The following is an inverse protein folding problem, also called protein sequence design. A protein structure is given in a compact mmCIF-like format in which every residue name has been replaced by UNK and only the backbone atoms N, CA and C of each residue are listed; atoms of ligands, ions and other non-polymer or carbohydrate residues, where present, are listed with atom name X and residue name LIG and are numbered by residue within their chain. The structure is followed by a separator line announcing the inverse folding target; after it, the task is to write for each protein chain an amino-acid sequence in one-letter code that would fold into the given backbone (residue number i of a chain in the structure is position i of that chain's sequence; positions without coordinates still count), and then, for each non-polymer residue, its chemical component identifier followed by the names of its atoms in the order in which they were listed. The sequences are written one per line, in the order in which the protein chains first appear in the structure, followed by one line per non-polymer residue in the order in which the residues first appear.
data_IF_024472169556
#
_entry.id   IF_024472169556
#
_cell.length_a   1.000
_cell.length_b   1.000
_cell.length_c   1.000
_cell.angle_alpha   90.00
_cell.angle_beta   90.00
_cell.angle_gamma   90.00
#
_symmetry.space_group_name_H-M   'P 1'
#
loop_
_entity.id
_entity.type
_entity.pdbx_description
1 polymer ?
#
# COMPACT_ATOMS: atom_id res chain seq x y z
N UNK A 1 -0.77 -22.48 5.56
CA UNK A 1 0.12 -22.07 4.46
C UNK A 1 1.44 -22.45 4.53
N UNK A 2 1.64 -22.84 3.15
CA UNK A 2 3.26 -23.24 3.57
C UNK A 2 4.02 -22.08 2.71
N UNK A 3 4.69 -21.67 3.11
CA UNK A 3 6.02 -20.61 2.43
C UNK A 3 6.65 -21.81 1.92
N UNK A 4 7.24 -21.35 0.47
CA UNK A 4 8.17 -22.12 -0.07
C UNK A 4 9.66 -22.12 0.30
N UNK A 5 10.39 -22.72 0.37
CA UNK A 5 11.97 -22.98 0.87
C UNK A 5 13.02 -22.18 0.81
N UNK A 6 12.45 -21.42 -0.86
CA UNK A 6 12.95 -20.08 -1.63
C UNK A 6 12.87 -18.71 -0.89
N UNK A 7 11.38 -18.73 -0.85
CA UNK A 7 10.90 -17.55 -0.19
C UNK A 7 11.87 -17.30 0.81
N UNK A 8 12.33 -18.04 1.73
CA UNK A 8 12.57 -18.11 3.28
C UNK A 8 13.78 -17.31 3.37
N UNK A 9 14.33 -16.62 2.19
CA UNK A 9 15.22 -15.52 2.58
C UNK A 9 15.28 -14.24 1.74
N UNK A 10 13.99 -13.88 1.80
CA UNK A 10 13.92 -12.29 1.33
C UNK A 10 14.42 -11.41 2.31
N UNK A 11 15.67 -11.13 1.68
CA UNK A 11 16.67 -10.22 2.35
C UNK A 11 15.52 -8.61 2.77
N UNK A 12 15.52 -8.32 3.50
CA UNK A 12 14.70 -7.55 4.61
C UNK A 12 15.51 -5.74 4.02
N UNK A 13 14.64 -5.31 3.03
CA UNK A 13 14.64 -4.01 2.76
C UNK A 13 14.38 -2.75 3.66
N UNK A 14 15.65 -2.19 4.85
CA UNK A 14 15.65 -0.73 5.30
C UNK A 14 14.76 0.10 5.12
N UNK A 15 14.06 0.46 5.36
CA UNK A 15 13.58 2.00 5.16
C UNK A 15 13.93 2.89 6.29
N UNK A 16 14.83 3.89 6.39
CA UNK A 16 15.48 4.62 7.38
C UNK A 16 14.03 5.62 8.17
N UNK A 17 14.45 6.02 9.26
CA UNK A 17 13.41 6.63 10.37
C UNK A 17 13.83 8.05 8.98
N UNK A 18 12.48 8.71 9.29
CA UNK A 18 12.56 10.05 9.30
C UNK A 18 12.35 10.19 7.27
N UNK A 19 11.97 8.91 7.26
CA UNK A 19 11.27 8.95 5.40
C UNK A 19 10.01 9.49 5.48
N UNK A 20 10.35 10.20 4.25
CA UNK A 20 8.91 10.69 3.20
C UNK A 20 8.18 9.65 2.23
N UNK A 21 6.65 9.59 3.13
CA UNK A 21 5.87 8.94 2.28
C UNK A 21 4.66 9.68 1.73
N UNK A 22 4.30 8.97 0.62
CA UNK A 22 2.77 10.11 0.68
C UNK A 22 1.44 9.18 0.24
N UNK A 23 0.66 9.44 0.54
CA UNK A 23 -0.84 8.56 0.96
C UNK A 23 -2.13 9.61 0.37
N UNK A 24 -2.76 8.85 -0.59
CA UNK A 24 -4.26 9.08 -0.62
C UNK A 24 -4.83 8.54 -0.34
N UNK A 25 -5.95 9.22 0.65
CA UNK A 25 -6.90 8.36 1.70
C UNK A 25 -8.30 8.81 1.71
N UNK A 26 -9.42 8.50 1.66
CA UNK A 26 -10.61 8.89 2.15
C UNK A 26 -10.35 10.06 3.02
N UNK A 27 -10.89 11.27 2.35
CA UNK A 27 -10.66 12.75 3.51
C UNK A 27 -11.25 12.47 4.87
N UNK A 28 -12.14 11.68 5.12
CA UNK A 28 -12.63 11.36 6.21
C UNK A 28 -12.04 10.70 7.04
N UNK A 29 -11.17 9.91 7.06
CA UNK A 29 -9.85 9.15 8.12
C UNK A 29 -8.53 10.28 8.08
N UNK A 30 -7.95 10.64 9.11
CA UNK A 30 -6.35 10.60 9.08
C UNK A 30 -5.15 9.81 8.24
N UNK A 31 -4.34 10.38 7.85
CA UNK A 31 -3.37 10.39 6.74
C UNK A 31 -2.41 9.41 7.70
N UNK A 32 -2.85 9.50 8.55
CA UNK A 32 -1.48 7.99 9.55
C UNK A 32 -2.25 6.78 10.09
N UNK A 33 -3.98 6.87 9.92
CA UNK A 33 -4.54 6.01 10.41
C UNK A 33 -4.44 4.81 9.41
N UNK A 34 -4.30 3.67 9.72
CA UNK A 34 -4.37 2.58 9.21
C UNK A 34 -5.86 1.87 8.96
N UNK A 35 -6.09 1.00 8.25
CA UNK A 35 -7.20 0.62 7.92
C UNK A 35 -7.35 -0.67 8.47
N UNK A 36 -8.31 -1.22 9.13
CA UNK A 36 -8.42 -2.31 9.90
C UNK A 36 -9.55 -3.21 9.33
N UNK A 37 -9.14 -3.52 8.39
CA UNK A 37 -9.20 -4.67 7.04
C UNK A 37 -10.76 -4.70 6.60
N UNK A 38 -11.41 -3.18 6.45
CA UNK A 38 -12.46 -2.38 6.27
C UNK A 38 -12.50 -1.93 4.45
N UNK A 39 -13.55 -2.89 3.52
CA UNK A 39 -13.64 -2.01 2.50
C UNK A 39 -13.85 -2.87 1.26
N UNK A 40 -13.44 -3.09 0.04
CA UNK A 40 -13.08 -4.17 -0.79
C UNK A 40 -11.43 -4.73 -0.68
N UNK A 41 -11.56 -6.10 -0.50
CA UNK A 41 -10.14 -6.51 -0.84
C UNK A 41 -9.48 -5.73 -1.93
N UNK A 42 -7.45 -5.55 -1.37
CA UNK A 42 -6.70 -4.96 -2.37
C UNK A 42 -5.58 -6.08 -2.59
N UNK A 43 -4.68 -5.51 -3.08
CA UNK A 43 -3.51 -6.33 -3.75
C UNK A 43 -2.80 -7.16 -2.25
N UNK A 44 -2.88 -6.20 -1.55
CA UNK A 44 -1.92 -6.88 -0.18
C UNK A 44 -3.16 -6.70 1.16
N UNK A 45 -4.64 -6.38 1.14
CA UNK A 45 -5.28 -6.48 2.31
C UNK A 45 -6.49 -6.91 1.79
N UNK A 46 -7.52 -7.37 2.92
CA UNK A 46 -7.28 -7.64 4.47
C UNK A 46 -5.64 -8.47 4.50
N UNK A 47 -5.08 -7.85 5.74
CA UNK A 47 -3.74 -9.05 5.75
C UNK A 47 -4.38 -10.12 7.52
N UNK A 48 -4.33 -10.81 7.35
CA UNK A 48 -4.95 -12.08 9.04
C UNK A 48 -3.82 -12.04 9.28
N UNK A 49 -3.90 -12.65 10.46
CA UNK A 49 -2.58 -13.33 11.02
C UNK A 49 -3.25 -14.97 11.32
N UNK A 50 -2.29 -15.39 11.82
CA UNK A 50 -2.36 -17.02 11.67
C UNK A 50 -3.60 -17.77 12.76
N UNK A 51 -3.81 -16.50 13.36
CA UNK A 51 -5.80 -17.20 13.99
C UNK A 51 -6.64 -16.35 13.42
N UNK A 52 -6.78 -15.45 12.39
CA UNK A 52 -7.32 -15.11 11.34
C UNK A 52 -7.89 -13.54 11.78
N UNK A 53 -7.02 -13.09 12.48
CA UNK A 53 -7.05 -11.59 13.41
C UNK A 53 -6.81 -10.56 12.11
N UNK A 54 -7.50 -9.40 12.09
CA UNK A 54 -7.11 -8.24 11.43
C UNK A 54 -5.79 -7.85 11.74
N UNK A 55 -4.71 -8.16 10.86
CA UNK A 55 -3.87 -7.03 10.71
C UNK A 55 -3.96 -5.73 10.32
N UNK A 56 -4.08 -4.59 10.78
CA UNK A 56 -4.39 -3.09 10.59
C UNK A 56 -3.11 -2.91 9.12
N UNK A 57 -4.00 -2.29 7.86
CA UNK A 57 -2.61 -2.42 6.85
C UNK A 57 -2.82 -0.64 6.17
N UNK A 58 -1.77 0.07 5.86
CA UNK A 58 -1.54 1.25 5.41
C UNK A 58 -0.46 1.18 3.82
N UNK A 59 -1.59 2.15 3.12
CA UNK A 59 -0.60 2.24 1.52
C UNK A 59 -0.16 3.73 1.68
N UNK A 60 0.87 3.64 1.52
CA UNK A 60 1.98 4.89 0.96
C UNK A 60 2.89 4.63 -0.10
N UNK A 61 3.26 5.50 -1.01
CA UNK A 61 4.34 5.58 -2.07
C UNK A 61 5.29 6.26 -1.30
N UNK A 62 6.11 6.13 -2.28
CA UNK A 62 7.61 6.79 -2.46
C UNK A 62 8.00 8.55 -2.78
N UNK A 63 7.06 8.35 -3.81
CA UNK A 63 6.66 9.53 -5.00
C UNK A 63 5.15 10.50 -4.14
N UNK A 64 4.79 11.95 -4.30
CA UNK A 64 3.81 12.32 -4.49
C UNK A 64 3.13 12.14 -5.60
N UNK A 65 3.40 11.57 -6.86
CA UNK A 65 2.60 11.60 -7.69
C UNK A 65 2.27 10.20 -8.10
N UNK A 66 3.13 8.89 -7.38
CA UNK A 66 3.18 7.46 -7.51
C UNK A 66 1.35 7.10 -6.57
N UNK A 67 1.04 8.32 -5.58
CA UNK A 67 0.13 7.72 -4.67
C UNK A 67 -1.13 8.02 -5.25
N UNK A 68 -1.85 8.99 -6.44
CA UNK A 68 -2.17 9.05 -6.77
C UNK A 68 -2.47 7.57 -8.22
N UNK A 69 -1.33 7.93 -8.20
CA UNK A 69 -1.37 6.74 -9.58
C UNK A 69 -1.67 5.02 -9.36
N UNK A 70 -1.94 5.03 -7.85
CA UNK A 70 -2.44 3.85 -7.15
C UNK A 70 -3.64 4.04 -6.59
N UNK A 71 -4.26 5.32 -6.57
CA UNK A 71 -5.40 4.95 -5.65
C UNK A 71 -6.27 6.08 -6.43
N UNK A 72 -6.33 7.05 -7.26
CA UNK A 72 -6.98 7.67 -8.47
C UNK A 72 -7.17 6.91 -9.78
N UNK A 73 -6.27 6.73 -10.28
CA UNK A 73 -6.31 5.88 -11.76
C UNK A 73 -5.80 4.86 -11.70
N UNK A 74 -5.80 3.93 -10.30
CA UNK A 74 -5.50 2.75 -10.41
C UNK A 74 -7.08 1.80 -11.28
N UNK A 75 -6.43 1.63 -12.12
CA UNK A 75 -6.93 0.29 -13.38
C UNK A 75 -7.52 1.31 -14.43
N UNK A 76 -7.10 2.78 -15.03
CA UNK A 76 -7.43 3.76 -16.04
C UNK A 76 -6.58 2.49 -16.95
N UNK A 77 -7.32 2.15 -17.85
CA UNK A 77 -6.55 1.11 -19.24
C UNK A 77 -5.47 2.11 -20.44
N UNK A 78 -7.00 3.56 -21.34
CA UNK A 78 -6.63 3.95 -21.78
C UNK A 78 -6.07 5.60 -21.09
N UNK A 79 -4.95 5.93 -21.76
CA UNK A 79 -4.81 7.52 -21.31
C UNK A 79 -5.27 8.59 -21.61
N UNK A 80 -6.50 8.35 -22.52
CA UNK A 80 -7.87 9.72 -22.24
C UNK A 80 -8.85 9.03 -21.70
N UNK A 81 -8.83 8.14 -20.94
CA UNK A 81 -10.27 7.65 -19.87
C UNK A 81 -9.92 8.73 -18.94
N UNK A 82 -11.19 9.07 -18.39
CA UNK A 82 -10.99 10.35 -17.49
C UNK A 82 -11.52 9.75 -16.16
N UNK A 83 -11.50 10.06 -15.11
CA UNK A 83 -11.74 10.28 -13.84
C UNK A 83 -12.57 11.16 -13.31
N UNK A 84 -13.98 11.13 -13.32
CA UNK A 84 -14.84 11.80 -12.83
C UNK A 84 -14.54 12.53 -11.36
N UNK A 85 -14.72 14.15 -11.33
CA UNK A 85 -13.80 15.03 -10.38
C UNK A 85 -14.84 14.71 -9.06
N UNK A 86 -15.73 13.83 -8.72
CA UNK A 86 -16.53 14.03 -7.64
C UNK A 86 -16.08 12.32 -7.05
N UNK A 87 -15.93 11.63 -7.54
CA UNK A 87 -14.49 11.11 -7.28
C UNK A 87 -13.17 10.90 -7.13
N UNK A 88 -13.18 11.97 -6.80
CA UNK A 88 -11.30 12.38 -6.85
C UNK A 88 -11.49 13.65 -5.38
N UNK A 89 -12.73 14.13 -5.26
CA UNK A 89 -12.77 14.72 -4.36
C UNK A 89 -13.21 14.61 -2.90
N UNK A 90 -13.28 13.02 -2.62
CA UNK A 90 -13.50 12.71 -1.63
C UNK A 90 -12.30 11.88 -0.79
N UNK A 91 -11.29 12.50 -1.84
CA UNK A 91 -9.70 11.82 -1.53
C UNK A 91 -8.88 13.30 -0.91
N UNK A 92 -8.20 12.91 0.18
CA UNK A 92 -7.10 13.90 0.55
C UNK A 92 -5.80 13.18 0.29
N UNK A 93 -4.73 13.73 0.52
CA UNK A 93 -3.46 13.32 0.18
C UNK A 93 -2.54 13.85 1.30
N UNK A 94 -1.97 13.34 1.72
CA UNK A 94 -1.06 13.29 3.11
C UNK A 94 0.68 12.94 3.00
N UNK A 95 1.57 14.07 3.59
CA UNK A 95 2.72 13.32 3.55
C UNK A 95 3.10 12.77 5.26
N UNK A 96 3.47 11.65 5.08
CA UNK A 96 3.98 10.51 5.86
C UNK A 96 5.49 10.97 6.24
N UNK A 97 6.00 10.40 7.51
CA UNK A 97 7.14 10.68 7.96
C UNK A 97 6.75 9.71 8.83
N UNK A 98 8.34 8.51 8.39
CA UNK A 98 8.34 7.41 9.19
C UNK A 98 9.10 7.48 10.32
N UNK A 99 8.70 7.54 11.75
CA UNK A 99 8.65 7.60 12.74
C UNK A 99 9.89 6.84 13.94
N UNK A 100 10.36 5.44 12.95
CA UNK A 100 11.35 4.58 12.91
C UNK A 100 11.72 4.22 11.78
N UNK A 101 12.75 3.55 11.80
CA UNK A 101 13.85 2.81 10.41
C UNK A 101 12.10 1.26 10.79
N UNK A 102 11.98 0.66 9.49
CA UNK A 102 11.11 -0.09 9.00
C UNK A 102 11.96 -1.38 8.57
N UNK A 103 11.76 -2.36 9.06
CA UNK A 103 11.93 -3.55 8.06
C UNK A 103 10.99 -4.03 6.56
N UNK A 104 11.24 -3.50 5.57
CA UNK A 104 10.23 -4.11 4.49
C UNK A 104 10.53 -5.54 3.77
N UNK A 105 9.89 -6.35 3.47
CA UNK A 105 9.85 -7.45 2.56
C UNK A 105 9.71 -6.73 1.44
N UNK A 106 11.11 -6.92 0.12
CA UNK A 106 10.67 -5.91 -1.25
C UNK A 106 10.14 -7.28 -1.69
N UNK A 107 9.02 -6.61 -2.53
CA UNK A 107 8.18 -7.05 -3.44
C UNK A 107 8.67 -6.30 -5.02
N UNK A 108 9.96 -6.65 -5.00
CA UNK A 108 10.13 -5.71 -6.14
C UNK A 108 10.83 -6.13 -7.76
N UNK A 109 10.88 -7.75 -7.03
CA UNK A 109 11.54 -8.24 -7.88
C UNK A 109 10.42 -9.42 -8.59
N UNK A 110 10.79 -10.17 -9.99
CA UNK A 110 10.03 -11.24 -10.66
C UNK A 110 9.65 -12.59 -9.66
N UNK A 111 10.30 -12.74 -8.63
CA UNK A 111 10.29 -13.65 -8.00
C UNK A 111 8.70 -14.06 -7.13
N UNK A 112 8.06 -12.94 -7.15
CA UNK A 112 6.19 -13.46 -6.91
C UNK A 112 5.53 -13.23 -7.81
N UNK A 113 6.52 -13.43 -8.91
CA UNK A 113 5.30 -14.08 -10.42
C UNK A 113 4.74 -15.38 -10.77
N UNK A 114 5.86 -16.22 -9.32
CA UNK A 114 5.76 -17.40 -9.48
C UNK A 114 4.72 -18.12 -8.71
N UNK A 115 4.12 -17.05 -8.05
CA UNK A 115 3.14 -17.53 -7.21
C UNK A 115 1.54 -17.73 -7.95
N UNK A 116 1.28 -18.53 -8.24
CA UNK A 116 0.13 -19.26 -8.82
C UNK A 116 -0.23 -19.81 -7.90
#
# INVERSE_FOLDING_TARGET
MRIPEDARAVRLHPLPASTTLYRVHDANYAGNAFNPCQGKPSRFAPLLDGHGQCIPTSYAATTLDGAPFESVFRGIQDKYESVRREDVDKFAISSLKTATALELVPLFTPELLRWR
#
